data_IF_009028878943
#
_entry.id   IF_009028878943
#
_cell.length_a   1.000
_cell.length_b   1.000
_cell.length_c   1.000
_cell.angle_alpha   90.00
_cell.angle_beta   90.00
_cell.angle_gamma   90.00
#
_symmetry.space_group_name_H-M   'P 1'
#
loop_
_entity.id
_entity.type
_entity.pdbx_description
1 polymer ?
#
# COMPACT_ATOMS: atom_id res chain seq x y z
N UNK A 1 23.85 -66.51 34.44
CA UNK A 1 22.52 -66.41 34.14
C UNK A 1 21.90 -64.64 35.33
N UNK A 2 22.15 -63.76 34.34
CA UNK A 2 21.25 -62.52 35.31
C UNK A 2 22.15 -61.79 36.23
N UNK A 3 22.64 -60.77 36.00
CA UNK A 3 23.05 -59.63 36.80
C UNK A 3 21.97 -58.97 36.87
N UNK A 4 21.88 -58.36 38.23
CA UNK A 4 20.41 -57.68 38.95
C UNK A 4 21.24 -55.60 38.35
N UNK A 5 19.33 -55.04 38.13
CA UNK A 5 19.41 -54.16 38.00
C UNK A 5 20.53 -53.05 38.70
N UNK A 6 20.73 -51.99 38.21
CA UNK A 6 20.99 -50.84 38.77
C UNK A 6 20.36 -49.52 37.91
N UNK A 7 19.87 -48.33 38.69
CA UNK A 7 19.00 -47.13 38.20
C UNK A 7 19.20 -47.05 37.26
N UNK A 8 18.91 -46.04 36.24
CA UNK A 8 18.92 -44.47 36.26
C UNK A 8 17.58 -43.87 35.09
N UNK A 9 16.70 -43.10 36.41
CA UNK A 9 16.21 -42.17 35.40
C UNK A 9 16.65 -40.91 34.50
N UNK A 10 16.04 -40.73 33.78
CA UNK A 10 16.05 -39.94 32.18
C UNK A 10 14.57 -39.29 32.45
N UNK A 11 14.34 -37.76 32.44
CA UNK A 11 13.85 -37.15 32.25
C UNK A 11 13.84 -36.44 30.86
N UNK A 12 12.89 -36.95 29.92
CA UNK A 12 12.85 -36.16 28.99
C UNK A 12 12.49 -34.64 29.11
N UNK A 13 13.23 -33.98 28.94
CA UNK A 13 13.07 -32.35 28.56
C UNK A 13 12.55 -31.60 27.53
N UNK A 14 11.53 -31.71 27.25
CA UNK A 14 11.12 -31.44 25.41
C UNK A 14 11.41 -30.13 25.90
N UNK A 15 12.52 -29.79 25.02
CA UNK A 15 12.81 -28.38 24.26
C UNK A 15 12.01 -28.17 22.93
N UNK A 16 10.87 -27.01 23.43
CA UNK A 16 10.39 -26.62 22.56
C UNK A 16 10.90 -25.56 21.82
N UNK A 17 11.51 -25.97 20.86
CA UNK A 17 12.15 -24.64 19.56
C UNK A 17 11.00 -24.03 19.11
N UNK A 18 11.13 -22.91 19.26
CA UNK A 18 10.36 -22.19 19.29
C UNK A 18 10.65 -21.58 17.93
N UNK A 19 9.80 -21.99 16.77
CA UNK A 19 10.18 -21.59 15.05
C UNK A 19 9.81 -20.24 14.99
N UNK A 20 10.43 -19.19 14.06
CA UNK A 20 10.40 -18.08 14.04
C UNK A 20 9.06 -18.11 13.11
N UNK A 21 7.90 -17.32 13.34
CA UNK A 21 7.06 -17.00 12.50
C UNK A 21 7.58 -16.65 11.39
N UNK A 22 7.90 -17.35 10.08
CA UNK A 22 8.31 -16.49 8.86
C UNK A 22 6.79 -15.89 8.56
N UNK A 23 6.95 -14.56 9.08
CA UNK A 23 5.82 -13.16 8.07
C UNK A 23 5.88 -13.39 6.84
N UNK A 24 4.20 -13.85 6.68
CA UNK A 24 3.41 -13.86 5.25
C UNK A 24 4.87 -12.82 4.27
N UNK A 25 4.88 -12.88 3.32
CA UNK A 25 5.08 -11.64 2.25
C UNK A 25 3.67 -11.27 2.11
N UNK A 26 4.01 -9.45 1.97
CA UNK A 26 2.78 -9.15 1.56
C UNK A 26 2.24 -9.06 0.38
N UNK A 27 1.21 -9.42 0.95
CA UNK A 27 0.18 -10.25 -0.51
C UNK A 27 -0.56 -9.26 -0.89
N UNK A 28 -0.68 -8.98 -2.19
CA UNK A 28 -1.30 -8.24 -3.36
C UNK A 28 -2.24 -6.99 -2.25
N UNK A 29 -2.03 -5.77 -1.93
CA UNK A 29 -3.27 -5.27 -1.18
C UNK A 29 -4.67 -5.44 -1.81
N UNK A 30 -5.52 -5.68 -0.80
CA UNK A 30 -6.60 -6.03 -1.30
C UNK A 30 -7.39 -4.62 -2.46
N UNK A 31 -6.88 -3.67 -2.22
CA UNK A 31 -6.97 -2.69 -3.44
C UNK A 31 -6.15 -2.84 -4.47
N UNK A 32 -4.86 -3.50 -4.99
CA UNK A 32 -4.47 -3.44 -6.15
C UNK A 32 -5.49 -4.90 -6.60
N UNK A 33 -6.18 -5.31 -5.97
CA UNK A 33 -6.56 -6.45 -6.53
C UNK A 33 -7.72 -6.14 -7.14
N UNK A 34 -8.86 -4.83 -6.25
CA UNK A 34 -9.51 -4.28 -7.31
C UNK A 34 -9.66 -3.15 -8.33
N UNK A 35 -8.05 -2.78 -8.58
CA UNK A 35 -7.59 -2.27 -10.08
C UNK A 35 -7.48 -3.29 -11.21
N UNK A 36 -7.09 -4.54 -10.75
CA UNK A 36 -6.69 -5.68 -11.39
C UNK A 36 -8.06 -5.91 -11.66
N UNK A 37 -9.34 -6.27 -10.63
CA UNK A 37 -10.37 -6.69 -11.27
C UNK A 37 -10.69 -5.92 -12.01
N UNK A 38 -11.36 -4.58 -12.45
CA UNK A 38 -11.69 -3.50 -13.12
C UNK A 38 -10.93 -3.53 -14.69
N UNK A 39 -9.82 -4.29 -15.02
CA UNK A 39 -8.81 -4.25 -15.95
C UNK A 39 -9.20 -5.76 -16.05
N UNK A 40 -9.77 -6.85 -15.65
CA UNK A 40 -9.95 -8.66 -15.61
C UNK A 40 -10.56 -8.80 -17.15
N UNK A 41 -11.28 -7.94 -17.65
CA UNK A 41 -12.35 -8.24 -18.55
C UNK A 41 -11.57 -8.12 -20.12
N UNK A 42 -10.24 -7.95 -20.18
CA UNK A 42 -9.26 -7.64 -20.99
C UNK A 42 -7.87 -8.88 -21.57
N UNK A 43 -7.63 -9.53 -22.80
CA UNK A 43 -6.72 -10.05 -22.77
C UNK A 43 -5.29 -9.89 -21.90
N UNK A 44 -4.37 -10.30 -22.14
CA UNK A 44 -3.13 -10.08 -21.47
C UNK A 44 -2.34 -8.33 -21.32
N UNK A 45 -2.81 -8.18 -22.98
CA UNK A 45 -2.09 -7.00 -23.79
C UNK A 45 -3.23 -6.03 -23.37
N UNK A 46 -4.62 -6.00 -23.33
CA UNK A 46 -5.96 -5.39 -22.96
C UNK A 46 -5.27 -4.71 -21.15
N UNK A 47 -5.30 -6.18 -20.73
CA UNK A 47 -4.97 -5.72 -19.40
C UNK A 47 -4.10 -4.63 -18.79
N UNK A 48 -2.62 -4.65 -19.61
CA UNK A 48 -1.74 -3.70 -19.45
C UNK A 48 -1.97 -2.12 -20.00
N UNK A 49 -2.65 -2.23 -21.14
CA UNK A 49 -3.48 -1.23 -21.60
C UNK A 49 -4.84 -0.34 -20.27
N UNK A 50 -5.22 -1.04 -20.39
CA UNK A 50 -6.52 -0.20 -19.16
C UNK A 50 -5.64 0.12 -17.80
N UNK A 51 -4.83 -0.59 -17.33
CA UNK A 51 -3.69 -0.03 -16.52
C UNK A 51 -2.72 1.10 -16.31
N UNK A 52 -2.07 1.35 -17.69
CA UNK A 52 -1.27 2.43 -18.19
C UNK A 52 -2.18 3.57 -17.88
N UNK A 53 -3.53 3.12 -18.21
CA UNK A 53 -4.73 4.23 -18.38
C UNK A 53 -5.33 4.68 -17.22
N UNK A 54 -5.52 3.77 -16.48
CA UNK A 54 -5.87 3.66 -14.90
C UNK A 54 -4.64 4.30 -14.37
N UNK A 55 -3.08 4.50 -13.91
CA UNK A 55 -2.29 5.03 -13.76
C UNK A 55 -2.19 6.58 -13.84
N UNK A 56 -2.35 6.67 -15.05
CA UNK A 56 -2.67 8.30 -15.25
C UNK A 56 -3.78 8.98 -14.45
N UNK A 57 -5.22 7.97 -14.55
CA UNK A 57 -5.97 8.52 -14.24
C UNK A 57 -6.06 8.83 -12.79
N UNK A 58 -5.62 7.88 -11.92
CA UNK A 58 -5.48 8.09 -10.56
C UNK A 58 -4.36 9.36 -10.00
N UNK A 59 -3.43 9.65 -11.04
CA UNK A 59 -2.58 10.02 -11.00
C UNK A 59 -3.31 11.78 -10.95
N UNK A 60 -4.12 11.68 -12.16
CA UNK A 60 -5.16 12.92 -11.95
C UNK A 60 -6.10 13.29 -10.93
N UNK A 61 -6.68 12.53 -10.54
CA UNK A 61 -7.32 11.73 -9.29
C UNK A 61 -6.38 12.38 -7.87
N UNK A 62 -5.73 11.92 -7.87
CA UNK A 62 -4.68 12.34 -6.82
C UNK A 62 -4.49 14.38 -6.50
N UNK A 63 -4.25 14.48 -7.90
CA UNK A 63 -3.67 16.00 -7.69
C UNK A 63 -5.29 17.12 -7.91
N UNK A 64 -6.07 16.19 -8.03
CA UNK A 64 -7.68 17.20 -7.63
C UNK A 64 -7.85 17.13 -6.44
N UNK A 65 -7.62 15.92 -5.87
CA UNK A 65 -7.91 15.97 -4.03
C UNK A 65 -7.16 17.28 -3.76
N UNK A 66 -5.82 16.97 -3.58
CA UNK A 66 -4.61 17.52 -2.97
C UNK A 66 -4.88 19.45 -3.59
N UNK A 67 -5.46 19.55 -4.40
CA UNK A 67 -6.17 20.95 -4.98
C UNK A 67 -7.08 21.18 -4.28
N UNK A 68 -8.05 20.15 -3.96
CA UNK A 68 -9.28 20.62 -3.05
C UNK A 68 -9.00 20.89 -1.91
N UNK A 69 -7.85 19.90 -1.02
CA UNK A 69 -7.58 20.06 0.04
C UNK A 69 -6.98 21.36 0.71
N UNK A 70 -6.21 21.75 -1.12
CA UNK A 70 -5.82 23.10 -0.72
C UNK A 70 -6.85 23.97 -0.65
N UNK A 71 -7.54 24.10 -1.41
CA UNK A 71 -9.16 25.16 -1.51
C UNK A 71 -9.43 25.44 -0.34
N UNK A 72 -9.74 23.59 0.82
CA UNK A 72 -10.84 23.67 1.95
C UNK A 72 -9.81 24.58 3.21
N UNK A 73 -8.44 24.51 3.04
CA UNK A 73 -7.63 25.04 4.02
C UNK A 73 -7.51 26.57 3.73
N UNK A 74 -8.14 27.16 2.23
CA UNK A 74 -8.21 28.71 1.93
C UNK A 74 -9.46 29.08 2.92
N UNK A 75 -10.64 28.05 3.06
CA UNK A 75 -11.51 28.40 3.51
C UNK A 75 -11.94 28.07 4.95
N UNK A 76 -11.27 27.65 5.32
CA UNK A 76 -10.82 27.00 7.04
C UNK A 76 -10.77 28.21 7.50
N UNK A 77 -12.02 28.74 8.58
CA UNK A 77 -11.96 29.68 9.74
C UNK A 77 -11.02 29.68 10.65
N UNK A 78 -9.91 29.71 10.55
CA UNK A 78 -8.88 29.58 11.67
C UNK A 78 -7.63 30.90 11.10
N UNK A 79 -6.90 31.10 12.46
CA UNK A 79 -5.65 32.22 12.02
C UNK A 79 -4.36 31.31 11.44
N UNK A 80 -4.20 32.70 10.02
CA UNK A 80 -3.66 32.37 9.15
C UNK A 80 -1.99 31.41 9.52
N UNK A 81 -2.31 31.55 10.55
CA UNK A 81 -0.83 30.97 11.05
C UNK A 81 -0.69 29.49 10.70
N UNK A 82 -1.77 28.72 11.33
CA UNK A 82 -1.94 27.40 11.08
C UNK A 82 -2.39 27.03 9.87
N UNK A 83 -3.22 28.27 9.03
CA UNK A 83 -3.47 27.71 7.80
C UNK A 83 -1.72 27.33 7.09
N UNK A 84 -1.15 28.43 7.09
CA UNK A 84 0.31 27.96 6.83
C UNK A 84 0.94 26.98 7.17
N UNK A 85 0.79 27.01 8.44
CA UNK A 85 1.49 25.33 8.63
C UNK A 85 0.92 24.34 7.80
N UNK A 86 -0.57 24.00 8.07
CA UNK A 86 -1.21 22.85 7.48
C UNK A 86 -0.09 22.96 6.04
N UNK A 87 -0.91 24.25 5.32
CA UNK A 87 -0.19 23.78 3.94
C UNK A 87 1.33 23.31 3.80
N UNK A 88 2.11 24.05 4.75
CA UNK A 88 3.71 23.66 4.43
C UNK A 88 3.28 21.79 4.60
N UNK A 89 3.02 21.32 5.95
CA UNK A 89 2.90 19.76 6.32
C UNK A 89 1.75 19.56 5.06
N UNK A 90 0.74 19.42 4.42
CA UNK A 90 0.69 19.19 3.37
C UNK A 90 1.43 18.41 2.13
N UNK A 91 2.11 19.72 1.61
CA UNK A 91 3.68 19.69 1.13
C UNK A 91 4.34 18.89 0.96
N UNK A 92 4.99 18.90 2.07
CA UNK A 92 5.90 17.48 2.93
C UNK A 92 5.19 16.18 2.96
N UNK A 93 4.09 16.04 3.17
CA UNK A 93 3.37 14.79 3.40
C UNK A 93 3.17 14.82 1.56
N UNK A 94 2.91 15.33 1.05
CA UNK A 94 2.60 14.88 -0.49
C UNK A 94 4.09 14.34 -0.98
N UNK A 95 5.20 14.97 -0.94
CA UNK A 95 6.75 14.55 -1.09
C UNK A 95 6.68 13.08 -0.67
N UNK A 96 6.73 13.04 0.78
CA UNK A 96 6.82 11.55 1.19
C UNK A 96 6.04 10.27 0.95
N UNK A 97 4.79 10.93 0.75
CA UNK A 97 3.80 9.61 0.05
C UNK A 97 4.34 9.24 -1.28
N UNK A 98 4.61 10.09 -2.09
CA UNK A 98 5.70 9.89 -3.50
C UNK A 98 6.20 8.73 -3.47
N UNK A 99 7.52 8.95 -2.49
CA UNK A 99 8.24 8.06 -2.00
C UNK A 99 8.27 7.23 -1.64
N UNK A 100 6.69 6.91 -0.52
CA UNK A 100 5.97 5.64 -0.12
C UNK A 100 5.90 4.76 -1.35
N UNK A 101 4.76 5.42 -2.16
CA UNK A 101 4.02 4.77 -2.96
C UNK A 101 5.31 3.90 -3.68
N UNK A 102 6.36 4.77 -4.66
CA UNK A 102 6.99 4.32 -4.87
C UNK A 102 7.71 2.83 -4.51
N UNK A 103 8.20 3.20 -3.30
CA UNK A 103 9.12 2.05 -2.88
C UNK A 103 8.34 0.89 -2.68
N UNK A 104 6.61 1.15 -2.25
CA UNK A 104 5.92 0.52 -2.25
C UNK A 104 5.66 -0.74 -3.33
N UNK A 105 5.37 0.17 -4.24
CA UNK A 105 5.44 -0.56 -5.79
C UNK A 105 6.57 -0.97 -6.55
N UNK A 106 7.64 -0.83 -6.25
CA UNK A 106 8.48 -1.73 -6.19
C UNK A 106 9.00 -2.89 -6.03
N UNK A 107 7.97 -3.28 -4.53
CA UNK A 107 7.96 -4.27 -4.08
C UNK A 107 7.14 -5.21 -4.80
N UNK A 108 5.52 -4.87 -4.85
CA UNK A 108 4.77 -5.00 -5.87
C UNK A 108 5.49 -5.87 -7.30
N UNK A 109 6.20 -5.01 -7.80
CA UNK A 109 6.59 -5.64 -9.23
C UNK A 109 8.00 -6.73 -8.72
N UNK A 110 8.96 -6.74 -7.54
CA UNK A 110 9.56 -7.72 -7.22
C UNK A 110 8.79 -8.77 -6.76
N UNK A 111 7.72 -9.10 -6.09
CA UNK A 111 6.43 -10.14 -6.12
C UNK A 111 6.69 -10.97 -7.17
N UNK A 112 6.50 -10.70 -8.44
CA UNK A 112 5.89 -11.40 -9.30
C UNK A 112 7.22 -12.08 -10.40
N UNK A 113 7.08 -13.08 -10.66
CA UNK A 113 8.26 -13.89 -11.20
C UNK A 113 8.35 -13.32 -12.76
N UNK A 114 9.24 -13.94 -13.26
CA UNK A 114 9.83 -13.34 -14.59
C UNK A 114 9.42 -14.36 -15.72
N UNK A 115 8.47 -15.70 -15.30
CA UNK A 115 8.36 -16.62 -16.31
C UNK A 115 6.92 -16.07 -17.22
N UNK A 116 5.99 -14.67 -16.65
CA UNK A 116 5.11 -14.57 -17.56
C UNK A 116 5.00 -13.22 -17.99
N UNK A 117 5.54 -13.00 -19.12
CA UNK A 117 5.12 -11.38 -19.58
C UNK A 117 5.15 -10.09 -18.93
N UNK A 118 4.50 -9.34 -19.05
CA UNK A 118 4.38 -8.15 -18.43
C UNK A 118 3.39 -7.94 -16.81
N UNK A 119 3.65 -9.21 -16.29
CA UNK A 119 3.36 -9.76 -14.68
C UNK A 119 3.93 -8.81 -13.88
N UNK A 120 5.34 -8.01 -13.84
CA UNK A 120 5.95 -7.06 -13.14
C UNK A 120 5.53 -5.76 -13.36
N UNK A 121 4.61 -5.53 -14.47
CA UNK A 121 4.79 -4.50 -15.04
C UNK A 121 3.38 -3.94 -14.10
N UNK A 122 2.05 -4.76 -14.71
CA UNK A 122 0.60 -4.92 -14.54
C UNK A 122 0.87 -4.33 -12.81
N UNK A 123 1.58 -5.52 -11.73
CA UNK A 123 1.41 -5.52 -10.23
C UNK A 123 1.99 -3.81 -10.29
N UNK A 124 2.95 -3.20 -10.85
CA UNK A 124 3.76 -2.08 -10.52
C UNK A 124 2.45 -0.70 -10.77
N UNK A 125 1.55 -0.80 -11.63
CA UNK A 125 0.71 0.01 -12.43
C UNK A 125 -0.28 -0.18 -11.32
N UNK A 126 -1.00 -1.48 -10.89
CA UNK A 126 -1.91 -1.84 -9.76
C UNK A 126 -1.88 -0.83 -8.69
N UNK A 127 -0.46 -1.08 -7.87
CA UNK A 127 0.10 -0.82 -7.06
C UNK A 127 -0.43 0.97 -7.27
N UNK A 128 0.44 1.45 -7.66
CA UNK A 128 0.26 3.10 -8.57
C UNK A 128 -0.66 3.41 -8.07
N UNK A 129 -2.01 3.17 -9.12
CA UNK A 129 -3.36 2.90 -9.12
C UNK A 129 -4.22 3.01 -7.51
N UNK A 130 -3.94 2.18 -7.04
CA UNK A 130 -4.92 1.64 -5.77
C UNK A 130 -4.03 2.70 -4.85
N UNK A 131 -2.91 2.88 -4.52
CA UNK A 131 -2.42 3.96 -3.71
C UNK A 131 -2.49 5.03 -4.16
N UNK A 132 -2.69 5.75 -5.68
CA UNK A 132 -2.76 7.13 -5.44
C UNK A 132 -4.72 7.50 -5.47
N UNK A 133 -5.35 6.17 -5.58
CA UNK A 133 -6.87 6.54 -5.49
C UNK A 133 -7.33 6.13 -3.88
N UNK A 134 -6.33 5.74 -3.05
CA UNK A 134 -6.59 6.00 -1.89
C UNK A 134 -6.04 7.44 -1.06
N UNK A 135 -4.75 7.45 -1.37
CA UNK A 135 -4.61 8.63 -1.07
C UNK A 135 -5.84 10.26 -1.45
N UNK A 136 -6.28 10.02 -2.62
CA UNK A 136 -7.55 10.81 -3.47
C UNK A 136 -8.29 10.77 -2.12
N UNK A 137 -9.00 9.75 -1.86
CA UNK A 137 -10.18 9.87 -1.07
C UNK A 137 -9.88 10.46 0.48
N UNK A 138 -8.68 9.81 1.21
CA UNK A 138 -8.26 10.58 2.57
C UNK A 138 -7.91 11.76 2.24
N UNK A 139 -7.38 12.37 1.12
CA UNK A 139 -7.77 14.09 1.61
C UNK A 139 -9.00 14.24 1.50
N UNK A 140 -9.97 13.84 0.62
CA UNK A 140 -10.72 14.42 -0.08
C UNK A 140 -11.87 14.12 1.35
N UNK A 141 -11.70 13.31 2.13
CA UNK A 141 -12.63 13.59 3.63
C UNK A 141 -12.27 14.21 4.31
N UNK A 142 -10.59 14.89 4.91
CA UNK A 142 -9.97 15.78 5.51
C UNK A 142 -10.48 17.28 4.88
N UNK A 143 -10.98 17.03 3.43
CA UNK A 143 -11.24 18.58 3.52
C UNK A 143 -12.78 18.06 3.82
N UNK A 144 -13.35 17.90 3.89
CA UNK A 144 -15.21 18.10 4.01
C UNK A 144 -14.86 18.06 5.34
N UNK A 145 -13.93 17.36 6.28
CA UNK A 145 -14.39 17.52 7.96
C UNK A 145 -13.34 18.97 8.09
N UNK A 146 -12.58 19.46 7.32
CA UNK A 146 -12.29 20.68 7.43
C UNK A 146 -13.61 22.01 7.36
N UNK A 147 -14.59 21.74 6.52
CA UNK A 147 -15.11 22.42 5.84
C UNK A 147 -16.48 22.25 6.40
N UNK A 148 -16.85 21.07 7.64
CA UNK A 148 -18.08 20.90 8.29
C UNK A 148 -17.70 21.69 9.57
N UNK A 149 -16.85 22.09 9.95
CA UNK A 149 -16.39 23.01 11.18
C UNK A 149 -16.93 24.20 11.29
#
# INVERSE_FOLDING_TARGET
MHAVSWLNSRLCLSACLAFPAFAAAPVPSVRDRVVLEACSDFSQSGMLECLVKEEVASRARLRQAEGKMIAALSKWDEDANYVDQARATLAVSGKEFGRYRDAQCALARSLRGGAAGNGRETARLACISALNNKRAEQLLDMAADLLSR
#
